data_IF_462601883670
#
_entry.id   IF_462601883670
#
_cell.length_a   1.000
_cell.length_b   1.000
_cell.length_c   1.000
_cell.angle_alpha   90.00
_cell.angle_beta   90.00
_cell.angle_gamma   90.00
#
_symmetry.space_group_name_H-M   'P 1'
#
loop_
_entity.id
_entity.type
_entity.pdbx_description
1 polymer ?
#
# COMPACT_ATOMS: atom_id res chain seq x y z
N UNK A 1 4.17 2.96 6.94
CA UNK A 1 4.17 4.50 7.62
C UNK A 1 2.93 5.40 7.34
N UNK A 2 3.34 6.39 7.89
CA UNK A 2 2.27 7.25 7.81
C UNK A 2 1.98 7.54 6.18
N UNK A 3 0.95 7.46 5.53
CA UNK A 3 0.58 8.15 4.11
C UNK A 3 0.67 6.61 3.38
N UNK A 4 1.29 5.76 3.51
CA UNK A 4 1.41 4.68 2.41
C UNK A 4 0.01 4.05 2.64
N UNK A 5 -0.89 3.89 3.42
CA UNK A 5 -1.76 3.49 3.57
C UNK A 5 -3.17 5.11 2.65
N UNK A 6 -2.28 6.09 1.86
CA UNK A 6 -2.92 6.73 0.95
C UNK A 6 -2.05 6.33 -0.39
N UNK A 7 -1.26 5.51 -0.38
CA UNK A 7 -0.40 5.22 -1.80
C UNK A 7 0.45 6.75 -2.24
N UNK A 8 1.13 7.08 -1.03
CA UNK A 8 1.97 8.32 -1.41
C UNK A 8 3.20 7.95 -1.65
N UNK A 9 3.59 9.01 -2.79
CA UNK A 9 4.71 8.44 -3.61
C UNK A 9 5.43 8.89 -2.39
N UNK A 10 7.26 9.14 -2.91
CA UNK A 10 8.47 9.40 -2.42
C UNK A 10 8.53 10.58 -3.01
N UNK A 11 8.42 11.90 -1.84
CA UNK A 11 8.34 13.09 -2.63
C UNK A 11 9.61 13.77 -3.23
N UNK A 12 9.53 14.75 -3.98
CA UNK A 12 10.99 15.43 -4.34
C UNK A 12 10.61 16.83 -3.74
N UNK A 13 11.60 16.86 -3.09
CA UNK A 13 12.39 18.18 -2.22
C UNK A 13 13.48 18.86 -2.90
N UNK A 14 12.72 19.97 -3.47
CA UNK A 14 14.16 21.38 -4.29
C UNK A 14 14.98 21.33 -2.96
N UNK A 15 16.39 21.21 -3.43
CA UNK A 15 17.24 21.27 -2.56
C UNK A 15 17.77 22.39 -1.85
N UNK A 16 17.00 23.24 -2.86
CA UNK A 16 17.17 24.91 -1.25
C UNK A 16 16.15 24.71 -0.25
N UNK A 17 15.39 23.70 -0.05
CA UNK A 17 14.18 23.44 0.76
C UNK A 17 14.28 21.91 1.93
N UNK A 18 15.77 21.35 1.37
CA UNK A 18 15.82 19.89 2.42
C UNK A 18 16.13 20.44 3.81
N UNK A 19 15.69 19.65 4.62
CA UNK A 19 16.04 20.15 5.96
C UNK A 19 16.90 19.08 6.71
N UNK A 20 17.30 17.55 5.87
CA UNK A 20 17.96 16.81 6.44
C UNK A 20 19.29 16.88 6.76
N UNK A 21 19.87 17.19 7.73
CA UNK A 21 21.01 16.75 7.77
C UNK A 21 22.05 15.84 7.27
N UNK A 22 21.26 14.44 6.52
CA UNK A 22 21.83 13.72 6.24
C UNK A 22 22.79 14.05 4.62
N UNK A 23 21.67 14.16 4.24
CA UNK A 23 21.98 15.67 2.73
C UNK A 23 23.15 16.89 2.65
N UNK A 24 23.49 17.33 3.91
CA UNK A 24 24.33 18.36 3.88
C UNK A 24 25.71 17.47 4.31
N UNK A 25 25.79 16.28 5.17
CA UNK A 25 27.05 16.00 5.40
C UNK A 25 27.51 14.83 4.65
N UNK A 26 26.57 14.29 3.83
CA UNK A 26 27.04 13.73 2.28
C UNK A 26 27.43 14.46 1.22
N UNK A 27 27.80 15.44 1.55
CA UNK A 27 27.56 16.77 0.13
C UNK A 27 26.54 16.54 -0.89
N UNK A 28 25.72 16.19 -0.68
CA UNK A 28 24.28 15.68 -1.51
C UNK A 28 24.28 14.58 -2.59
N UNK A 29 25.32 13.50 -1.70
CA UNK A 29 25.18 12.05 -2.63
C UNK A 29 24.13 11.52 -2.01
N UNK A 30 23.64 11.48 -1.14
CA UNK A 30 22.21 11.05 -0.66
C UNK A 30 21.11 12.19 -0.17
N UNK A 31 20.13 11.98 -0.91
CA UNK A 31 19.00 12.52 -1.17
C UNK A 31 18.65 13.16 -0.02
N UNK A 32 18.44 12.06 1.31
CA UNK A 32 18.14 12.43 2.83
C UNK A 32 16.77 11.59 3.00
N UNK A 33 15.84 11.88 3.56
CA UNK A 33 14.77 11.02 4.17
C UNK A 33 13.09 12.04 3.99
N UNK A 34 13.70 13.23 3.35
CA UNK A 34 12.52 14.49 3.73
C UNK A 34 11.62 13.68 2.77
N UNK A 35 11.49 13.01 1.75
CA UNK A 35 10.53 13.08 0.67
C UNK A 35 9.35 12.43 1.74
N UNK A 36 9.69 11.52 2.32
CA UNK A 36 8.99 10.82 3.12
C UNK A 36 8.41 11.04 4.13
N UNK A 37 8.99 12.26 4.47
CA UNK A 37 8.49 13.64 5.93
C UNK A 37 7.71 14.61 5.47
N UNK A 38 7.09 15.08 4.18
CA UNK A 38 6.20 15.69 3.30
C UNK A 38 4.66 15.96 4.44
N UNK A 39 4.42 17.29 4.86
CA UNK A 39 2.87 17.21 5.83
C UNK A 39 2.03 16.45 4.59
N UNK A 40 1.03 15.41 5.78
CA UNK A 40 0.30 14.66 5.54
C UNK A 40 -0.95 15.53 4.66
N UNK A 41 -1.76 15.01 2.94
CA UNK A 41 -3.09 15.55 2.96
C UNK A 41 -4.17 14.78 3.44
N UNK A 42 -5.01 15.70 4.10
CA UNK A 42 -6.01 15.27 4.76
C UNK A 42 -7.55 15.57 4.25
N UNK A 43 -7.48 16.79 3.68
CA UNK A 43 -8.42 17.44 2.81
C UNK A 43 -8.21 18.25 1.53
N UNK A 44 -8.81 17.30 0.34
CA UNK A 44 -7.96 18.22 -0.39
C UNK A 44 -8.12 19.63 -1.34
N UNK A 45 -9.45 20.13 -0.47
CA UNK A 45 -9.53 21.71 -0.93
C UNK A 45 -9.19 22.53 -0.18
N UNK A 46 -8.38 22.35 0.89
CA UNK A 46 -8.40 22.76 1.94
C UNK A 46 -6.35 23.18 2.06
N UNK A 47 -6.27 24.27 2.47
CA UNK A 47 -4.95 25.23 2.04
C UNK A 47 -3.57 24.36 2.81
N UNK A 48 -2.66 23.91 2.17
CA UNK A 48 -2.03 22.55 2.34
C UNK A 48 -2.43 21.19 2.25
N UNK A 49 -3.29 21.05 1.33
CA UNK A 49 -4.22 19.83 1.62
C UNK A 49 -4.42 19.59 3.20
N UNK A 50 -5.17 20.30 3.75
CA UNK A 50 -6.05 20.30 5.34
C UNK A 50 -4.96 19.77 6.30
N UNK A 51 -3.24 19.86 6.02
CA UNK A 51 -2.66 19.63 7.03
C UNK A 51 -2.79 20.88 8.61
N UNK A 52 -3.44 21.79 8.65
CA UNK A 52 -3.80 23.04 9.25
C UNK A 52 -2.68 24.18 9.66
N UNK A 53 -2.21 24.19 8.70
CA UNK A 53 -1.18 24.96 7.65
C UNK A 53 -2.28 26.05 7.07
N UNK A 54 -1.84 27.40 7.98
CA UNK A 54 -2.24 28.83 7.03
C UNK A 54 -1.07 29.62 5.93
N UNK A 55 0.21 29.00 6.18
CA UNK A 55 1.41 29.56 5.62
C UNK A 55 2.14 28.02 5.39
N UNK A 56 2.98 28.16 4.39
CA UNK A 56 3.93 27.17 3.38
C UNK A 56 4.33 26.07 5.06
N UNK A 57 4.17 24.97 5.19
CA UNK A 57 5.03 24.21 5.65
C UNK A 57 6.53 24.10 5.67
N UNK A 58 7.17 23.56 6.91
CA UNK A 58 8.26 23.27 7.15
C UNK A 58 9.53 22.21 5.95
N UNK A 59 8.21 21.67 5.28
CA UNK A 59 8.69 21.03 4.04
C UNK A 59 7.46 21.21 3.45
N UNK A 60 7.66 21.59 1.90
CA UNK A 60 6.66 22.10 0.78
C UNK A 60 6.12 20.77 0.16
N UNK A 61 4.75 20.85 0.01
CA UNK A 61 3.57 19.67 -0.73
C UNK A 61 4.09 19.54 -2.28
N UNK A 62 4.54 18.59 -2.76
CA UNK A 62 4.17 18.56 -4.08
C UNK A 62 2.85 18.63 -4.93
N UNK A 63 3.67 19.20 -6.17
CA UNK A 63 2.57 19.26 -6.83
C UNK A 63 1.21 18.20 -7.09
N UNK A 64 0.00 18.27 -7.26
CA UNK A 64 -0.81 16.79 -7.33
C UNK A 64 -1.05 16.13 -5.53
N UNK A 65 0.01 16.62 -4.80
CA UNK A 65 -0.41 16.11 -3.21
C UNK A 65 -1.94 16.25 -3.07
N UNK A 66 -2.76 17.06 -3.15
CA UNK A 66 -4.20 17.36 -2.63
C UNK A 66 -4.65 16.46 -3.24
N UNK A 67 -4.63 15.56 -4.05
CA UNK A 67 -4.80 14.50 -5.00
C UNK A 67 -5.22 12.69 -4.21
N UNK A 68 -4.22 13.16 -2.90
CA UNK A 68 -3.77 11.65 -2.30
C UNK A 68 -4.73 11.93 -1.11
N UNK A 69 -5.41 12.94 -0.90
CA UNK A 69 -5.95 13.27 0.54
C UNK A 69 -7.10 12.22 0.93
N UNK A 70 -6.77 12.14 2.59
CA UNK A 70 -7.51 11.41 3.06
C UNK A 70 -9.54 11.60 2.80
N UNK A 71 -9.92 12.83 2.96
CA UNK A 71 -11.04 12.88 2.86
C UNK A 71 -11.62 12.81 1.54
N UNK A 72 -10.77 12.59 0.41
CA UNK A 72 -11.87 11.74 -1.02
C UNK A 72 -11.60 10.56 -1.06
N UNK A 73 -10.17 10.03 -0.43
CA UNK A 73 -9.80 8.34 -0.41
C UNK A 73 -11.24 7.85 0.48
N UNK A 74 -11.47 8.65 1.57
CA UNK A 74 -12.60 7.58 2.70
C UNK A 74 -13.77 7.92 1.49
N UNK A 75 -14.07 8.80 0.57
CA UNK A 75 -15.16 8.39 -0.30
C UNK A 75 -15.34 7.46 -1.21
N UNK A 76 -14.41 7.35 -1.47
CA UNK A 76 -13.69 6.42 -2.59
C UNK A 76 -13.58 4.39 -2.18
N UNK A 77 -14.63 3.91 -2.55
CA UNK A 77 -14.14 2.13 -2.09
C UNK A 77 -13.23 1.82 -2.62
N UNK A 78 -12.51 2.42 -3.55
CA UNK A 78 -11.28 1.40 -4.61
C UNK A 78 -10.26 2.11 -4.02
N UNK A 79 -10.16 3.25 -3.44
CA UNK A 79 -8.85 4.03 -2.97
C UNK A 79 -8.17 2.81 -2.07
N UNK A 80 -6.85 3.58 -2.41
CA UNK A 80 -5.93 2.83 -1.26
C UNK A 80 -5.61 2.71 0.25
N UNK A 81 -6.76 3.70 1.04
CA UNK A 81 -7.39 3.73 1.98
C UNK A 81 -8.34 2.83 2.55
N UNK A 82 -9.03 2.51 1.76
CA UNK A 82 -10.37 1.42 1.90
C UNK A 82 -9.62 0.41 1.63
N UNK A 83 -9.12 -0.27 0.65
CA UNK A 83 -8.16 -1.83 0.41
C UNK A 83 -7.60 -1.93 1.77
N UNK A 84 -6.52 -0.86 2.44
CA UNK A 84 -5.91 -1.11 3.62
C UNK A 84 -7.05 -1.79 4.85
N UNK A 85 -8.05 -0.46 5.09
CA UNK A 85 -8.84 -0.70 5.85
C UNK A 85 -9.79 -2.03 5.85
N UNK A 86 -9.69 -2.57 4.46
CA UNK A 86 -10.58 -3.74 4.24
C UNK A 86 -9.10 -5.25 4.55
N UNK A 87 -7.99 -5.08 4.33
CA UNK A 87 -6.86 -5.18 4.51
C UNK A 87 -6.89 -6.01 5.97
N UNK A 88 -7.09 -5.10 6.95
CA UNK A 88 -6.78 -5.34 8.08
C UNK A 88 -7.88 -5.84 8.90
N UNK A 89 -9.12 -5.32 8.63
CA UNK A 89 -10.77 -6.10 8.56
C UNK A 89 -9.90 -7.82 8.72
N UNK A 90 -10.51 -7.60 7.54
CA UNK A 90 -9.74 -9.16 6.98
C UNK A 90 -8.81 -10.32 8.13
N UNK A 91 -7.55 -9.12 8.10
CA UNK A 91 -6.81 -9.78 8.78
C UNK A 91 -7.35 -9.90 10.03
N UNK A 92 -8.24 -9.39 11.12
CA UNK A 92 -8.83 -9.48 12.14
C UNK A 92 -9.88 -10.96 11.89
N UNK A 93 -10.30 -10.74 10.77
CA UNK A 93 -12.02 -11.90 11.16
C UNK A 93 -11.52 -13.36 10.48
N UNK A 94 -10.49 -13.30 9.08
CA UNK A 94 -10.56 -13.99 8.54
C UNK A 94 -9.76 -15.53 9.61
N UNK A 95 -10.13 -16.37 9.27
CA UNK A 95 -9.22 -17.96 9.88
C UNK A 95 -7.42 -17.87 9.56
N UNK A 96 -6.85 -18.14 10.38
CA UNK A 96 -5.45 -17.96 9.78
C UNK A 96 -4.23 -16.52 9.64
N UNK A 97 -4.71 -15.71 9.93
CA UNK A 97 -4.08 -14.23 10.02
C UNK A 97 -4.01 -14.05 11.33
N UNK A 98 -4.32 -14.42 12.46
CA UNK A 98 -4.39 -13.99 13.85
C UNK A 98 -2.77 -14.12 14.38
N UNK A 99 -3.02 -13.09 15.53
CA UNK A 99 -1.56 -13.86 16.43
C UNK A 99 -2.02 -13.27 18.10
N UNK A 100 -2.03 -14.41 18.61
CA UNK A 100 -1.66 -14.54 20.19
C UNK A 100 -2.40 -15.57 20.78
N UNK A 101 -1.73 -16.89 21.63
CA UNK A 101 -2.59 -17.48 22.52
C UNK A 101 -2.34 -19.17 21.71
N UNK A 102 -2.82 -18.89 20.18
CA UNK A 102 -3.25 -20.61 19.59
C UNK A 102 -2.25 -21.07 19.74
N UNK A 103 -1.69 -22.71 20.22
CA UNK A 103 -0.24 -23.34 20.12
C UNK A 103 -1.02 -23.80 18.60
N UNK A 104 -0.40 -23.25 17.43
CA UNK A 104 -0.40 -23.64 16.30
C UNK A 104 0.02 -23.26 15.47
N UNK A 105 1.83 -23.23 14.88
CA UNK A 105 2.94 -22.68 14.09
C UNK A 105 1.63 -22.13 12.77
N UNK A 106 1.37 -21.14 12.46
CA UNK A 106 0.92 -20.73 11.09
C UNK A 106 2.00 -20.54 10.21
N UNK A 107 2.13 -21.90 9.83
CA UNK A 107 3.17 -22.55 8.35
C UNK A 107 2.14 -21.56 7.20
N UNK A 108 3.13 -20.62 6.94
CA UNK A 108 3.09 -20.40 5.30
C UNK A 108 3.83 -21.63 3.99
N UNK A 109 2.67 -22.28 3.70
CA UNK A 109 3.49 -22.87 2.25
C UNK A 109 3.69 -21.95 0.89
N UNK A 110 4.63 -22.32 0.25
CA UNK A 110 4.73 -21.01 -0.80
C UNK A 110 3.95 -22.43 -1.79
N UNK A 111 3.77 -21.98 -2.48
CA UNK A 111 3.00 -22.76 -3.88
C UNK A 111 3.80 -22.09 -4.85
N UNK A 112 3.23 -23.16 -6.24
CA UNK A 112 4.09 -23.32 -7.36
C UNK A 112 3.52 -21.97 -8.00
N UNK A 113 4.41 -21.22 -8.68
CA UNK A 113 3.65 -20.12 -9.78
C UNK A 113 5.03 -19.42 -10.18
N UNK A 114 4.36 -18.98 -11.61
CA UNK A 114 5.31 -18.17 -12.55
C UNK A 114 6.16 -17.53 -12.16
N UNK A 115 7.70 -17.61 -12.75
CA UNK A 115 8.72 -15.73 -12.53
C UNK A 115 8.08 -14.62 -12.63
N UNK A 116 8.01 -13.97 -10.66
CA UNK A 116 7.81 -12.81 -11.02
C UNK A 116 6.35 -13.31 -10.15
N UNK A 117 5.85 -14.34 -9.91
CA UNK A 117 4.50 -14.11 -9.18
C UNK A 117 4.94 -15.13 -7.92
N UNK A 118 4.62 -14.10 -6.90
CA UNK A 118 4.72 -14.70 -5.40
C UNK A 118 3.16 -15.26 -4.96
N UNK A 119 3.06 -17.11 -4.58
CA UNK A 119 2.00 -17.26 -4.27
C UNK A 119 2.17 -18.51 -2.82
N UNK A 120 1.34 -17.95 -2.16
CA UNK A 120 1.30 -18.91 -0.99
C UNK A 120 0.50 -19.19 0.07
N UNK A 121 -0.14 -20.21 0.51
CA UNK A 121 -1.21 -20.46 1.37
C UNK A 121 -0.86 -20.51 2.83
N UNK A 122 -1.60 -19.77 3.71
CA UNK A 122 -1.69 -19.99 5.02
C UNK A 122 -2.64 -21.20 5.70
N UNK A 123 -1.66 -21.88 6.36
CA UNK A 123 -2.45 -23.19 7.07
C UNK A 123 -3.96 -22.99 7.99
N UNK A 124 -5.39 -23.35 7.51
CA UNK A 124 -6.13 -22.86 7.67
C UNK A 124 -6.93 -21.43 7.70
N UNK A 125 -6.22 -20.79 6.46
CA UNK A 125 -6.72 -19.39 6.38
C UNK A 125 -6.41 -19.08 4.66
N UNK A 126 -5.93 -18.19 4.55
CA UNK A 126 -6.28 -17.70 2.96
C UNK A 126 -5.13 -18.17 1.95
N UNK A 127 -5.15 -18.23 1.16
CA UNK A 127 -4.49 -18.24 -0.28
C UNK A 127 -3.70 -16.85 -0.52
N UNK A 128 -2.47 -16.28 -1.08
CA UNK A 128 -2.13 -14.79 -0.81
C UNK A 128 -1.63 -15.12 -2.61
N UNK A 129 -1.83 -14.07 -3.77
CA UNK A 129 -0.96 -14.33 -4.88
C UNK A 129 -0.95 -12.78 -4.85
N UNK A 130 0.59 -12.69 -5.29
CA UNK A 130 1.17 -10.75 -5.69
C UNK A 130 1.86 -11.30 -6.92
N UNK A 131 1.44 -10.51 -8.19
CA UNK A 131 1.58 -10.81 -9.32
C UNK A 131 2.62 -9.41 -9.85
N UNK A 132 4.56 -9.39 -9.99
CA UNK A 132 5.07 -8.52 -10.50
C UNK A 132 5.49 -8.92 -11.74
N UNK A 133 5.12 -9.83 -12.25
CA UNK A 133 5.37 -9.97 -13.45
C UNK A 133 4.82 -9.16 -14.57
N UNK A 134 4.97 -9.04 -15.88
CA UNK A 134 3.88 -7.90 -16.99
C UNK A 134 2.88 -8.73 -17.39
N UNK A 135 3.25 -10.33 -17.26
CA UNK A 135 1.70 -11.32 -17.75
C UNK A 135 0.90 -11.17 -16.56
N UNK A 136 -0.21 -11.48 -16.97
CA UNK A 136 -1.08 -11.84 -15.89
C UNK A 136 -1.08 -13.00 -15.59
N UNK A 137 -1.15 -14.04 -14.20
CA UNK A 137 -1.35 -14.64 -13.31
C UNK A 137 -2.37 -15.70 -12.98
N UNK A 138 -2.00 -16.88 -13.45
CA UNK A 138 -3.49 -17.80 -13.01
C UNK A 138 -3.53 -18.04 -11.57
N UNK A 139 -5.06 -17.74 -10.96
CA UNK A 139 -5.18 -17.91 -9.56
C UNK A 139 -5.37 -19.53 -9.58
N UNK A 140 -4.53 -20.16 -8.43
CA UNK A 140 -4.74 -21.41 -7.91
C UNK A 140 -6.33 -21.46 -7.81
N UNK A 141 -6.77 -23.04 -7.58
CA UNK A 141 -7.72 -23.10 -7.09
C UNK A 141 -8.62 -22.48 -5.93
N UNK A 142 -9.85 -21.85 -6.13
CA UNK A 142 -10.35 -21.16 -5.04
C UNK A 142 -11.82 -21.09 -5.01
N UNK A 143 -12.34 -20.86 -3.79
CA UNK A 143 -14.18 -21.03 -3.66
C UNK A 143 -14.49 -19.08 -3.63
N UNK A 144 -13.74 -18.42 -3.01
CA UNK A 144 -14.08 -17.09 -3.23
C UNK A 144 -12.91 -15.95 -3.16
N UNK A 145 -12.95 -14.64 -3.69
CA UNK A 145 -11.95 -13.59 -3.86
C UNK A 145 -12.31 -12.90 -2.09
N UNK A 146 -11.64 -13.24 -1.48
CA UNK A 146 -11.23 -12.04 -0.14
C UNK A 146 -11.58 -10.79 -0.69
N UNK A 147 -10.59 -10.13 -0.84
CA UNK A 147 -9.44 -8.94 -1.31
C UNK A 147 -8.79 -9.00 -2.68
N UNK A 148 -9.14 -8.18 -3.15
CA UNK A 148 -7.80 -7.59 -4.64
C UNK A 148 -7.51 -5.96 -4.49
N UNK A 149 -6.28 -5.88 -4.86
CA UNK A 149 -5.62 -4.52 -5.05
C UNK A 149 -5.88 -3.72 -6.11
N UNK A 150 -6.46 -4.70 -7.34
CA UNK A 150 -7.16 -3.89 -8.44
C UNK A 150 -7.84 -4.85 -8.87
N UNK A 151 -8.40 -4.32 -10.65
CA UNK A 151 -8.90 -5.61 -11.38
C UNK A 151 -8.88 -6.74 -11.44
N UNK A 152 -9.33 -7.81 -11.37
CA UNK A 152 -9.16 -9.06 -12.40
C UNK A 152 -9.64 -8.63 -13.56
N UNK A 153 -8.46 -9.84 -15.00
CA UNK A 153 -8.45 -9.62 -16.39
C UNK A 153 -9.84 -9.86 -16.52
N UNK A 154 -10.53 -10.32 -17.66
CA UNK A 154 -11.56 -10.76 -18.29
C UNK A 154 -11.83 -12.33 -18.05
N UNK A 155 -10.72 -12.64 -18.33
CA UNK A 155 -10.36 -13.92 -17.63
C UNK A 155 -10.20 -15.26 -16.76
N UNK A 156 -10.46 -13.74 -15.54
CA UNK A 156 -10.06 -14.16 -14.12
C UNK A 156 -8.92 -14.08 -13.56
N UNK A 157 -7.73 -13.76 -14.47
CA UNK A 157 -6.18 -13.49 -14.28
C UNK A 157 -5.67 -12.37 -13.32
N UNK A 158 -4.50 -12.69 -12.58
CA UNK A 158 -3.96 -11.68 -11.85
C UNK A 158 -2.85 -10.38 -13.07
N UNK A 159 -3.62 -9.33 -13.19
CA UNK A 159 -2.79 -8.46 -13.72
C UNK A 159 -1.52 -8.21 -13.02
N UNK A 160 -0.77 -7.49 -13.64
CA UNK A 160 0.77 -7.16 -13.40
C UNK A 160 0.02 -5.84 -11.71
N UNK A 161 1.29 -6.22 -10.89
CA UNK A 161 1.29 -5.06 -9.80
C UNK A 161 0.06 -5.23 -9.01
N UNK A 162 -0.52 -6.27 -9.11
CA UNK A 162 -1.90 -6.58 -8.47
C UNK A 162 -1.95 -8.05 -7.46
N UNK A 163 -2.48 -7.91 -5.98
CA UNK A 163 -2.39 -8.47 -5.26
C UNK A 163 -3.82 -9.32 -5.20
N UNK A 164 -3.94 -10.29 -4.60
CA UNK A 164 -4.97 -10.79 -3.96
C UNK A 164 -4.79 -11.99 -2.75
N UNK A 165 -6.14 -12.07 -2.13
CA UNK A 165 -6.55 -12.72 -1.25
C UNK A 165 -7.76 -13.76 -1.61
N UNK A 166 -7.99 -14.61 -1.47
CA UNK A 166 -8.83 -16.37 -1.80
C UNK A 166 -8.66 -17.06 -0.71
N UNK A 167 -10.38 -17.70 -0.80
CA UNK A 167 -10.58 -18.55 0.24
C UNK A 167 -10.34 -19.71 -0.81
N UNK A 168 -9.96 -21.14 -0.09
CA UNK A 168 -9.20 -22.27 -0.72
C UNK A 168 -10.73 -23.30 -1.21
#
# INVERSE_FOLDING_TARGET
YQGEELGLPEADIPLDRIQDPMHFRKNGADPGRDGCRVPMPWAAGEPYAGFGATTETWLPQPEGWSGYAADIQNGDPDSMLNLYREALRLRRSEPGFGTEGEPGIQRLTWLDAAPGVLAFARTGGPLCVVNLAAEAAELPPHSAVLLASGPLDEAGRLPQDTAVWLRA
#
